data_IF_620788476873
#
_entry.id   IF_620788476873
#
_cell.length_a   1.000
_cell.length_b   1.000
_cell.length_c   1.000
_cell.angle_alpha   90.00
_cell.angle_beta   90.00
_cell.angle_gamma   90.00
#
_symmetry.space_group_name_H-M   'P 1'
#
loop_
_entity.id
_entity.type
_entity.pdbx_description
1 polymer ?
#
# COMPACT_ATOMS: atom_id res chain seq x y z
N UNK A 1 -17.95 -7.73 15.95
CA UNK A 1 -17.57 -7.97 15.04
C UNK A 1 -15.70 -7.81 15.51
N UNK A 2 -15.04 -7.97 15.60
CA UNK A 2 -13.36 -7.68 15.74
C UNK A 2 -13.22 -6.77 15.21
N UNK A 3 -12.55 -5.70 16.02
CA UNK A 3 -11.96 -4.21 15.94
C UNK A 3 -10.53 -4.79 15.39
N UNK A 4 -10.06 -3.73 14.43
CA UNK A 4 -8.56 -3.55 14.46
C UNK A 4 -8.17 -2.85 16.04
N UNK A 5 -6.56 -2.72 16.12
CA UNK A 5 -6.28 -3.05 17.34
C UNK A 5 -5.99 -0.96 17.41
N UNK A 6 -6.50 -0.06 18.42
CA UNK A 6 -6.97 0.94 18.38
C UNK A 6 -5.33 1.43 18.15
N UNK A 7 -4.52 1.29 18.58
CA UNK A 7 -2.46 2.27 18.44
C UNK A 7 -2.50 2.23 17.00
N UNK A 8 -2.99 0.64 16.44
CA UNK A 8 -2.46 0.39 15.03
C UNK A 8 -3.25 1.52 13.92
N UNK A 9 -4.63 1.57 14.31
CA UNK A 9 -5.86 2.27 13.78
C UNK A 9 -5.19 3.69 13.79
N UNK A 10 -4.64 4.36 14.76
CA UNK A 10 -4.74 5.71 15.14
C UNK A 10 -2.75 5.52 14.21
N UNK A 11 -1.53 4.75 14.42
CA UNK A 11 -0.76 4.76 13.70
C UNK A 11 -1.07 4.69 11.89
N UNK A 12 -2.10 4.20 11.32
CA UNK A 12 -1.89 4.07 10.29
C UNK A 12 -2.92 5.12 9.69
N UNK A 13 -3.94 5.49 10.48
CA UNK A 13 -4.07 6.95 10.08
C UNK A 13 -3.30 8.35 10.19
N UNK A 14 -1.97 8.24 11.23
CA UNK A 14 -1.66 9.81 10.92
C UNK A 14 -0.74 9.22 10.26
N UNK A 15 -0.24 8.27 9.28
CA UNK A 15 0.29 7.80 8.34
C UNK A 15 -0.25 8.17 6.55
N UNK A 16 -1.57 8.13 6.70
CA UNK A 16 -2.82 8.31 5.73
C UNK A 16 -2.58 9.62 5.69
N UNK A 17 -2.38 10.45 6.86
CA UNK A 17 -2.61 11.99 6.81
C UNK A 17 -1.32 12.94 5.95
N UNK A 18 -0.20 12.36 6.68
CA UNK A 18 0.95 12.88 5.95
C UNK A 18 0.75 12.08 4.63
N UNK A 19 0.22 11.02 3.98
CA UNK A 19 0.98 10.82 2.64
C UNK A 19 -0.77 11.83 1.92
N UNK A 20 -1.28 12.29 2.60
CA UNK A 20 -2.31 12.89 2.07
C UNK A 20 -1.81 14.28 1.44
N UNK A 21 -0.90 14.68 2.98
CA UNK A 21 -0.62 16.24 2.45
C UNK A 21 0.83 15.68 1.37
N UNK A 22 1.51 14.99 1.24
CA UNK A 22 2.94 14.74 0.28
C UNK A 22 2.04 14.57 -1.13
N UNK A 23 1.16 13.83 -1.33
CA UNK A 23 0.23 13.60 -2.42
C UNK A 23 -0.14 14.97 -3.55
N UNK A 24 -0.99 16.35 -2.53
CA UNK A 24 -1.53 17.20 -2.82
C UNK A 24 -0.17 17.51 -3.26
N UNK A 25 1.07 17.95 -2.93
CA UNK A 25 2.29 18.50 -3.61
C UNK A 25 2.79 17.86 -4.64
N UNK A 26 2.58 16.57 -4.65
CA UNK A 26 3.02 15.67 -5.96
C UNK A 26 2.55 15.74 -7.05
N UNK A 27 0.63 16.62 -6.82
CA UNK A 27 -0.37 16.15 -7.86
C UNK A 27 0.24 17.61 -8.67
N UNK A 28 1.08 18.23 -8.33
CA UNK A 28 1.06 19.60 -8.95
C UNK A 28 2.63 19.43 -9.82
N UNK A 29 3.57 18.40 -8.83
CA UNK A 29 5.23 18.92 -9.42
C UNK A 29 5.06 17.52 -10.74
N UNK A 30 4.57 16.29 -10.27
CA UNK A 30 4.35 15.61 -11.23
C UNK A 30 4.43 15.74 -12.82
N UNK A 31 5.10 15.85 -14.06
CA UNK A 31 5.25 16.42 -14.61
C UNK A 31 5.30 14.91 -16.01
N UNK A 32 5.22 13.71 -15.80
CA UNK A 32 5.63 12.58 -16.42
C UNK A 32 5.56 11.36 -15.91
N UNK A 33 5.09 10.44 -16.91
CA UNK A 33 4.68 9.21 -16.59
C UNK A 33 5.21 8.44 -15.44
N UNK A 34 6.60 8.39 -15.97
CA UNK A 34 7.50 7.43 -15.38
C UNK A 34 7.77 7.78 -13.89
N UNK A 35 7.44 8.96 -13.11
CA UNK A 35 7.15 9.76 -12.05
C UNK A 35 5.59 9.14 -11.72
N UNK A 36 4.78 9.00 -11.96
CA UNK A 36 3.64 8.51 -11.99
C UNK A 36 4.08 6.97 -11.59
N UNK A 37 4.53 6.59 -12.63
CA UNK A 37 4.76 4.80 -12.12
C UNK A 37 5.94 4.63 -10.91
N UNK A 38 6.94 5.43 -10.67
CA UNK A 38 7.77 5.46 -9.12
C UNK A 38 6.64 5.98 -7.99
N UNK A 39 6.04 6.73 -8.62
CA UNK A 39 4.48 6.80 -7.34
C UNK A 39 3.74 5.91 -7.12
N UNK A 40 3.69 5.11 -7.69
CA UNK A 40 2.60 4.10 -8.00
C UNK A 40 3.25 2.58 -7.08
N UNK A 41 4.66 2.47 -7.34
CA UNK A 41 5.69 1.50 -7.20
C UNK A 41 5.69 1.84 -5.31
N UNK A 42 5.72 2.95 -5.02
CA UNK A 42 5.56 3.13 -3.59
C UNK A 42 4.05 3.43 -2.84
N UNK A 43 3.68 3.54 -3.29
CA UNK A 43 1.65 3.65 -2.97
C UNK A 43 0.96 2.63 -3.30
N UNK A 44 1.18 1.53 -3.68
CA UNK A 44 0.37 0.92 -4.50
C UNK A 44 -0.09 -0.43 -2.82
N UNK A 45 0.37 -0.58 -1.97
CA UNK A 45 0.40 -1.23 -1.01
C UNK A 45 -0.72 -0.46 0.08
N UNK A 46 -0.36 0.77 0.32
CA UNK A 46 -1.25 2.18 1.07
C UNK A 46 -2.59 1.97 0.52
N UNK A 47 -2.75 2.09 -0.90
CA UNK A 47 -4.17 1.89 -1.73
C UNK A 47 -4.72 0.92 -1.08
N UNK A 48 -4.65 -0.41 -1.06
CA UNK A 48 -4.95 -1.92 -0.39
C UNK A 48 -6.07 -1.47 0.40
N UNK A 49 -5.22 -0.90 1.51
CA UNK A 49 -5.65 -0.26 2.63
C UNK A 49 -7.24 -0.02 2.63
N UNK A 50 -7.58 1.09 1.55
CA UNK A 50 -8.65 1.87 1.96
C UNK A 50 -10.03 1.64 0.23
N UNK A 51 -8.77 1.01 -0.82
CA UNK A 51 -9.29 0.90 -1.73
C UNK A 51 -8.62 -0.05 -2.91
N UNK A 52 -9.24 -1.14 -2.00
CA UNK A 52 -8.62 -2.49 -2.99
C UNK A 52 -8.58 -2.79 -4.19
N UNK A 53 -9.89 -2.26 -4.95
CA UNK A 53 -9.99 -1.86 -6.19
C UNK A 53 -9.55 -0.73 -7.24
N UNK A 54 -9.01 0.00 -6.41
CA UNK A 54 -8.29 1.48 -6.72
C UNK A 54 -6.85 0.56 -6.88
N UNK A 55 -6.19 -0.61 -6.59
CA UNK A 55 -5.04 -0.88 -6.92
C UNK A 55 -4.63 -1.56 -8.41
N UNK A 56 -6.10 -1.82 -8.45
CA UNK A 56 -6.55 -2.57 -10.01
C UNK A 56 -6.40 -1.52 -11.04
N UNK A 57 -7.44 -0.90 -10.68
CA UNK A 57 -7.96 0.87 -11.55
C UNK A 57 -6.52 1.50 -12.01
N UNK A 58 -5.47 1.63 -10.57
CA UNK A 58 -4.18 2.73 -11.13
C UNK A 58 -3.59 1.86 -11.99
N UNK A 59 -2.92 0.71 -12.02
CA UNK A 59 -2.33 -0.46 -12.77
C UNK A 59 -2.79 -0.43 -14.00
N UNK A 60 -4.14 -0.60 -14.56
CA UNK A 60 -4.75 -0.20 -15.80
C UNK A 60 -4.80 0.81 -16.32
N UNK A 61 -5.08 1.77 -16.08
CA UNK A 61 -4.56 3.52 -16.08
C UNK A 61 -3.59 3.65 -16.64
N UNK A 62 -2.13 3.16 -15.59
CA UNK A 62 -0.72 3.71 -15.81
C UNK A 62 -0.34 2.62 -17.65
N UNK A 63 -1.13 1.18 -17.42
CA UNK A 63 -0.94 0.41 -18.98
C UNK A 63 -1.57 1.14 -20.08
N UNK A 64 -2.88 1.91 -20.05
CA UNK A 64 -3.16 2.54 -20.73
C UNK A 64 -2.89 3.64 -21.23
N UNK A 65 -2.11 4.29 -20.43
CA UNK A 65 -1.39 5.65 -20.53
C UNK A 65 0.11 5.17 -21.54
N UNK A 66 0.82 4.15 -21.15
CA UNK A 66 1.97 3.58 -21.78
C UNK A 66 1.62 3.15 -23.22
N UNK A 67 0.53 2.57 -23.56
CA UNK A 67 -0.01 1.82 -24.38
C UNK A 67 -0.74 3.18 -25.16
N UNK A 68 -0.31 4.40 -25.16
CA UNK A 68 -1.04 5.39 -25.55
C UNK A 68 -2.75 5.35 -25.95
N UNK A 69 -3.55 5.30 -25.09
CA UNK A 69 -4.49 4.95 -25.10
C UNK A 69 -4.99 6.20 -24.63
N UNK A 70 -4.98 6.50 -23.31
CA UNK A 70 -5.21 7.55 -22.70
C UNK A 70 -4.00 8.78 -22.73
N UNK A 71 -4.35 10.15 -22.65
CA UNK A 71 -3.32 10.88 -22.41
C UNK A 71 -2.80 11.22 -20.81
N UNK A 72 -1.41 11.74 -20.41
CA UNK A 72 -0.93 11.73 -19.19
C UNK A 72 -1.81 12.30 -18.65
N UNK A 73 -2.29 13.74 -18.92
CA UNK A 73 -3.45 14.30 -18.48
C UNK A 73 -4.60 13.35 -17.41
N UNK A 74 -5.04 12.89 -18.09
CA UNK A 74 -6.16 11.77 -17.89
C UNK A 74 -5.73 11.14 -16.80
N UNK A 75 -4.59 10.29 -17.27
CA UNK A 75 -3.75 9.10 -16.37
C UNK A 75 -3.85 9.32 -14.76
N UNK A 76 -2.91 10.69 -15.03
CA UNK A 76 -2.46 11.63 -13.65
C UNK A 76 -3.84 12.14 -12.90
N UNK A 77 -4.77 12.60 -13.81
CA UNK A 77 -5.88 12.84 -12.74
C UNK A 77 -7.10 11.87 -12.31
N UNK A 78 -6.79 10.78 -12.59
CA UNK A 78 -7.58 9.58 -12.78
C UNK A 78 -6.57 8.67 -11.14
N UNK A 79 -5.12 8.95 -11.55
CA UNK A 79 -4.31 8.12 -10.21
C UNK A 79 -4.23 8.84 -9.15
N UNK A 80 -4.42 9.90 -8.98
CA UNK A 80 -4.39 10.82 -8.14
C UNK A 80 -5.76 11.11 -7.10
N UNK A 81 -6.97 10.62 -7.56
CA UNK A 81 -8.28 10.65 -7.40
C UNK A 81 -8.21 9.39 -6.66
N UNK A 82 -7.57 8.28 -7.14
CA UNK A 82 -7.82 7.02 -6.49
C UNK A 82 -7.22 7.28 -5.18
N UNK A 83 -5.84 7.17 -4.92
CA UNK A 83 -5.25 7.55 -4.16
C UNK A 83 -5.66 8.52 -3.38
N UNK A 84 -6.23 9.73 -3.62
CA UNK A 84 -7.02 10.71 -2.50
C UNK A 84 -8.28 9.99 -1.62
N UNK A 85 -8.88 9.16 -2.51
CA UNK A 85 -9.75 8.23 -2.15
C UNK A 85 -9.56 7.27 -1.42
N UNK A 86 -8.42 6.62 -1.54
CA UNK A 86 -8.18 5.33 -0.55
C UNK A 86 -7.62 6.20 0.40
N UNK A 87 -6.59 6.99 0.37
CA UNK A 87 -6.66 7.25 1.87
C UNK A 87 -7.97 8.16 2.93
N UNK A 88 -8.62 8.61 2.62
CA UNK A 88 -10.08 9.02 3.47
C UNK A 88 -10.83 7.61 3.33
N UNK A 89 -10.83 6.96 2.80
CA UNK A 89 -11.88 5.66 3.30
C UNK A 89 -11.65 5.04 4.50
N UNK A 90 -12.99 4.53 5.33
CA UNK A 90 -12.61 3.92 6.28
C UNK A 90 -11.76 2.82 6.46
N UNK A 91 -11.04 2.59 7.11
CA UNK A 91 -10.19 1.11 7.49
C UNK A 91 -10.69 0.07 8.04
N UNK A 92 -11.42 -0.87 6.92
CA UNK A 92 -11.82 -2.28 6.93
C UNK A 92 -10.86 -3.23 7.15
N UNK A 93 -11.68 -4.21 8.71
CA UNK A 93 -10.89 -5.21 8.55
C UNK A 93 -10.24 -6.30 7.58
N UNK A 94 -11.35 -6.76 6.44
CA UNK A 94 -11.07 -6.87 5.43
C UNK A 94 -10.06 -6.11 4.44
N UNK A 95 -9.55 -5.00 4.19
CA UNK A 95 -9.09 -4.71 3.30
C UNK A 95 -7.57 -5.29 4.04
N UNK A 96 -7.27 -5.40 5.35
CA UNK A 96 -5.71 -5.76 6.23
C UNK A 96 -5.33 -7.14 5.39
N UNK A 97 -6.20 -8.33 5.18
CA UNK A 97 -6.52 -9.62 5.28
C UNK A 97 -5.47 -9.78 3.83
N UNK A 98 -6.09 -8.80 2.77
CA UNK A 98 -5.83 -8.02 1.16
C UNK A 98 -4.41 -7.64 1.23
N UNK A 99 -4.32 -6.65 2.22
CA UNK A 99 -3.37 -6.26 2.06
C UNK A 99 -1.83 -6.90 2.19
N UNK A 100 -1.93 -7.47 3.61
CA UNK A 100 -1.18 -8.06 4.30
C UNK A 100 -0.84 -9.47 3.57
N UNK A 101 -1.49 -9.95 2.74
CA UNK A 101 -1.53 -11.20 2.06
C UNK A 101 -0.34 -10.57 0.92
N UNK A 102 -0.70 -9.36 -0.04
CA UNK A 102 -0.29 -9.21 -1.04
C UNK A 102 1.48 -8.43 -0.18
N UNK A 103 1.49 -8.11 0.40
CA UNK A 103 2.73 -7.50 1.21
C UNK A 103 3.89 -9.02 1.43
N UNK A 104 3.18 -9.62 2.00
CA UNK A 104 3.93 -11.19 1.89
C UNK A 104 4.04 -12.07 0.44
N UNK A 105 3.48 -11.66 -0.39
CA UNK A 105 3.35 -11.93 -1.58
C UNK A 105 4.94 -11.06 -2.55
N UNK A 106 5.08 -10.28 -1.89
CA UNK A 106 6.19 -9.76 -1.88
C UNK A 106 7.02 -9.73 -1.15
N UNK A 107 7.38 -9.61 -0.01
CA UNK A 107 8.34 -10.17 1.14
C UNK A 107 9.00 -11.37 1.09
N UNK A 108 8.25 -12.52 0.63
CA UNK A 108 8.67 -13.59 0.38
C UNK A 108 9.49 -14.37 -0.42
N UNK A 109 9.64 -13.41 -1.55
CA UNK A 109 10.58 -13.44 -2.50
C UNK A 109 11.99 -13.29 -2.38
N UNK A 110 11.63 -12.01 -1.00
CA UNK A 110 13.12 -11.75 -0.63
C UNK A 110 13.61 -12.20 0.87
N UNK A 111 13.09 -12.50 1.43
CA UNK A 111 13.65 -13.12 2.77
C UNK A 111 13.69 -15.01 2.74
N UNK A 112 14.44 -15.40 3.42
CA UNK A 112 14.77 -16.79 3.69
C UNK A 112 14.23 -17.68 3.95
N UNK A 113 14.40 -18.93 3.92
CA UNK A 113 13.03 -19.81 4.69
C UNK A 113 13.17 -19.82 5.86
N UNK A 114 13.90 -19.53 7.00
CA UNK A 114 13.91 -19.20 8.30
C UNK A 114 12.71 -17.94 8.44
N UNK A 115 12.66 -17.11 7.73
CA UNK A 115 11.23 -16.57 8.11
C UNK A 115 10.19 -16.67 7.47
N UNK A 116 9.56 -17.47 7.25
CA UNK A 116 7.87 -18.09 6.34
C UNK A 116 7.37 -18.89 7.50
N UNK A 117 7.48 -19.19 8.37
CA UNK A 117 6.62 -20.13 9.09
C UNK A 117 5.70 -19.26 9.93
N UNK A 118 6.59 -18.03 10.31
CA UNK A 118 5.61 -17.16 11.31
C UNK A 118 4.75 -15.89 10.55
N UNK A 119 4.87 -15.64 9.53
CA UNK A 119 4.06 -14.98 8.66
C UNK A 119 2.85 -15.56 8.08
N UNK A 120 3.14 -17.31 7.95
CA UNK A 120 2.43 -18.09 7.08
C UNK A 120 1.28 -18.66 8.12
N UNK A 121 1.71 -18.87 9.39
CA UNK A 121 1.26 -19.40 10.30
C UNK A 121 -0.05 -18.08 10.89
N UNK A 122 0.32 -16.90 10.40
CA UNK A 122 -0.44 -15.82 10.97
C UNK A 122 -1.02 -14.66 9.94
N UNK A 123 -1.24 -15.07 8.58
CA UNK A 123 -1.48 -15.43 7.51
C UNK A 123 -3.06 -16.42 7.46
N UNK A 124 -2.63 -17.44 7.96
CA UNK A 124 -3.71 -18.48 7.87
C UNK A 124 -4.96 -18.32 9.18
N UNK A 125 -4.36 -17.53 10.52
CA UNK A 125 -5.06 -16.97 11.36
C UNK A 125 -5.87 -15.81 11.19
N UNK A 126 -5.41 -14.54 10.44
CA UNK A 126 -6.42 -13.74 9.93
C UNK A 126 -7.29 -14.05 8.72
N UNK A 127 -7.33 -15.02 7.71
CA UNK A 127 -7.95 -15.52 6.59
C UNK A 127 -9.02 -16.27 7.55
N UNK A 128 -9.00 -16.55 8.21
CA UNK A 128 -10.18 -17.30 9.40
C UNK A 128 -10.88 -16.72 10.01
N UNK A 129 -10.11 -15.06 10.39
CA UNK A 129 -10.89 -13.74 10.99
C UNK A 129 -10.06 -13.34 11.85
N UNK A 130 -9.26 -13.96 12.73
CA UNK A 130 -8.64 -13.67 13.97
C UNK A 130 -7.65 -12.12 13.57
N UNK A 131 -8.24 -10.89 13.84
CA UNK A 131 -7.91 -9.83 13.92
C UNK A 131 -6.78 -9.46 14.44
N UNK A 132 -6.50 -10.53 16.00
CA UNK A 132 -5.21 -9.98 16.80
C UNK A 132 -4.17 -10.22 16.36
N UNK A 133 -4.02 -11.09 15.17
CA UNK A 133 -2.52 -11.45 14.49
C UNK A 133 -2.05 -10.21 13.70
N UNK A 134 -3.07 -9.07 13.44
CA UNK A 134 -2.57 -8.07 12.52
C UNK A 134 -1.65 -6.78 12.73
N UNK A 135 -1.80 -6.48 14.09
CA UNK A 135 -0.68 -5.88 14.35
C UNK A 135 0.70 -6.65 14.63
N UNK A 136 0.85 -7.64 15.38
CA UNK A 136 1.79 -8.77 15.15
C UNK A 136 2.54 -8.68 13.58
N UNK A 137 1.72 -9.11 12.70
CA UNK A 137 2.28 -9.10 11.13
C UNK A 137 2.57 -7.71 11.08
N UNK A 138 1.89 -7.07 10.86
CA UNK A 138 2.73 -5.50 10.73
C UNK A 138 3.61 -5.16 11.37
N UNK A 139 4.05 -5.57 12.55
CA UNK A 139 5.47 -5.22 13.51
C UNK A 139 6.81 -6.35 12.43
N UNK A 140 6.45 -7.36 12.09
CA UNK A 140 6.85 -8.12 11.80
C UNK A 140 7.35 -7.74 10.25
N UNK A 141 6.45 -7.53 9.47
CA UNK A 141 6.88 -6.85 7.92
C UNK A 141 7.31 -5.60 7.89
N UNK A 142 6.99 -5.14 9.00
CA UNK A 142 8.03 -4.09 9.06
C UNK A 142 9.52 -4.00 9.05
N UNK A 143 10.06 -5.07 10.16
CA UNK A 143 10.86 -5.91 10.72
C UNK A 143 11.93 -6.57 9.36
N UNK A 144 11.40 -7.04 8.50
CA UNK A 144 11.35 -7.67 7.56
C UNK A 144 11.81 -7.07 6.10
N UNK A 145 11.33 -5.86 6.08
CA UNK A 145 11.72 -4.97 5.19
C UNK A 145 12.85 -3.98 5.45
N UNK A 146 13.12 -4.01 6.99
CA UNK A 146 14.72 -3.56 7.31
C UNK A 146 15.77 -4.52 6.87
N UNK A 147 15.51 -5.86 7.34
CA UNK A 147 16.18 -6.93 7.17
C UNK A 147 16.93 -7.11 6.01
N UNK A 148 15.96 -6.95 5.08
CA UNK A 148 15.77 -7.32 3.68
C UNK A 148 16.68 -6.12 2.86
N UNK A 149 16.75 -4.90 3.19
CA UNK A 149 17.44 -3.70 3.08
C UNK A 149 16.32 -2.94 1.51
N UNK A 150 15.05 -2.84 1.73
CA UNK A 150 13.80 -2.61 0.90
C UNK A 150 13.11 -1.74 1.40
N UNK A 151 12.57 -0.60 1.05
CA UNK A 151 11.52 0.81 1.42
C UNK A 151 10.59 -0.73 2.14
N UNK A 152 9.71 0.51 3.02
CA UNK A 152 9.04 0.10 3.80
C UNK A 152 7.58 0.22 3.02
N UNK A 153 7.17 -0.51 2.69
CA UNK A 153 5.98 -0.76 2.23
C UNK A 153 4.70 -0.43 2.62
N UNK A 154 4.89 -0.74 4.21
CA UNK A 154 3.72 -0.03 5.53
C UNK A 154 4.11 1.21 5.73
N UNK A 155 5.32 1.70 4.97
CA UNK A 155 5.36 3.45 5.81
C UNK A 155 6.34 4.12 4.33
N UNK A 156 5.39 4.18 3.76
CA UNK A 156 6.72 4.44 2.22
C UNK A 156 6.77 6.26 2.36
N UNK A 157 7.85 6.33 2.18
CA UNK A 157 8.18 7.78 1.92
C UNK A 157 8.15 8.37 0.20
N UNK A 158 7.26 9.28 0.30
CA UNK A 158 7.25 9.74 -1.51
C UNK A 158 8.26 10.99 -1.79
N UNK A 159 10.04 10.27 -1.26
CA UNK A 159 11.10 11.26 -1.54
C UNK A 159 11.61 10.74 -2.93
N UNK A 160 11.99 11.35 -3.55
CA UNK A 160 12.44 10.74 -5.01
C UNK A 160 11.43 10.71 -6.14
N UNK A 161 10.42 10.72 -6.27
CA UNK A 161 8.95 10.86 -6.93
C UNK A 161 9.40 11.59 -8.28
N UNK A 162 9.73 12.98 -7.97
CA UNK A 162 10.20 13.91 -9.05
C UNK A 162 12.05 14.00 -9.02
#
# INVERSE_FOLDING_TARGET
MEKLCDDLQQMIQLRRERLLLELKVLERVVTEGQQLETLWHKMKFVVLEGDPSGYFRIRTLLNNHRAGVISFAIAKQNVFGIYFDAMRSELLPSNMVNLLTHIWGYLKKHVGEADRDVPIAMLARLSDGDMSVVKPLYDLFSELHVKIGKDNLLDPTLQNVV
#
